data_IF_947680737022
#
_entry.id   IF_947680737022
#
_cell.length_a   1.000
_cell.length_b   1.000
_cell.length_c   1.000
_cell.angle_alpha   90.00
_cell.angle_beta   90.00
_cell.angle_gamma   90.00
#
_symmetry.space_group_name_H-M   'P 1'
#
loop_
_entity.id
_entity.type
_entity.pdbx_description
1 polymer ?
#
# COMPACT_ATOMS: atom_id res chain seq x y z
N UNK A 1 -0.31 9.71 -4.89
CA UNK A 1 -0.17 8.65 -3.22
C UNK A 1 1.22 9.16 -2.55
N UNK A 2 0.69 9.32 -0.99
CA UNK A 2 1.46 9.95 -0.56
C UNK A 2 2.23 8.77 0.47
N UNK A 3 3.62 8.32 0.49
CA UNK A 3 3.93 7.39 1.07
C UNK A 3 5.03 7.60 2.40
N UNK A 4 4.74 8.97 2.88
CA UNK A 4 5.85 9.11 3.92
C UNK A 4 5.46 8.83 5.58
N UNK A 5 4.23 8.48 5.03
CA UNK A 5 3.77 7.67 6.77
C UNK A 5 3.41 6.36 6.41
N UNK A 6 4.48 5.67 5.52
CA UNK A 6 3.91 4.01 5.16
C UNK A 6 5.22 3.00 5.93
N UNK A 7 4.77 2.55 6.78
CA UNK A 7 5.97 1.53 7.90
C UNK A 7 6.20 0.19 6.98
N UNK A 8 5.41 -0.68 6.65
CA UNK A 8 5.32 -1.95 6.30
C UNK A 8 4.05 -2.42 5.23
N UNK A 9 4.37 -2.63 4.01
CA UNK A 9 3.65 -2.52 2.60
C UNK A 9 3.73 -4.10 2.55
N UNK A 10 2.60 -4.75 2.54
CA UNK A 10 2.60 -5.90 2.22
C UNK A 10 1.50 -5.68 0.91
N UNK A 11 2.03 -6.73 -0.04
CA UNK A 11 0.89 -7.29 -1.25
C UNK A 11 1.36 -8.53 -2.15
N UNK A 12 0.29 -9.24 -1.77
CA UNK A 12 -0.55 -10.56 -2.11
C UNK A 12 -1.15 -10.43 -3.40
N UNK A 13 -0.11 -10.92 -4.66
CA UNK A 13 -1.17 -10.76 -5.65
C UNK A 13 -0.69 -12.23 -6.79
N UNK A 14 -1.74 -12.35 -7.95
CA UNK A 14 -1.31 -13.26 -8.48
C UNK A 14 -0.85 -13.05 -9.97
N UNK A 15 0.55 -12.37 -10.65
CA UNK A 15 1.13 -12.20 -11.51
C UNK A 15 0.75 -12.28 -12.66
N UNK A 16 -0.53 -13.49 -12.92
CA UNK A 16 -1.17 -13.46 -14.07
C UNK A 16 -3.23 -13.25 -14.01
N UNK A 17 -3.14 -12.44 -12.56
CA UNK A 17 -4.44 -12.21 -12.36
C UNK A 17 -4.62 -10.75 -13.38
N UNK A 18 -5.63 -10.16 -13.20
CA UNK A 18 -6.44 -8.47 -13.53
C UNK A 18 -5.80 -8.24 -12.62
N UNK A 19 -5.91 -7.90 -11.25
CA UNK A 19 -5.27 -7.32 -10.09
C UNK A 19 -3.53 -7.39 -10.08
N UNK A 20 -2.93 -7.81 -10.95
CA UNK A 20 -1.55 -7.15 -10.77
C UNK A 20 -1.40 -6.29 -11.48
N UNK A 21 -1.61 -5.95 -12.41
CA UNK A 21 -1.33 -4.14 -13.17
C UNK A 21 -1.36 -3.25 -11.71
N UNK A 22 -2.78 -3.36 -11.06
CA UNK A 22 -2.77 -2.30 -9.65
C UNK A 22 -2.14 -2.25 -8.38
N UNK A 23 -1.11 -3.65 -8.28
CA UNK A 23 -0.47 -4.37 -7.30
C UNK A 23 0.47 -3.97 -7.84
N UNK A 24 1.10 -4.10 -8.65
CA UNK A 24 3.05 -3.48 -9.87
C UNK A 24 2.68 -2.23 -9.77
N UNK A 25 1.99 -1.32 -9.99
CA UNK A 25 1.49 0.38 -10.05
C UNK A 25 1.98 0.59 -8.57
N UNK A 26 1.68 0.12 -7.59
CA UNK A 26 1.76 0.65 -6.40
C UNK A 26 2.86 0.33 -5.83
N UNK A 27 3.67 -0.89 -5.94
CA UNK A 27 4.88 -1.32 -5.56
C UNK A 27 5.72 -0.11 -6.03
N UNK A 28 5.63 -0.14 -7.80
CA UNK A 28 6.46 1.35 -8.64
C UNK A 28 6.29 2.66 -7.75
N UNK A 29 4.98 2.71 -7.12
CA UNK A 29 5.10 4.09 -6.96
C UNK A 29 5.85 4.43 -5.37
N UNK A 30 6.03 3.60 -4.96
CA UNK A 30 7.13 3.75 -3.84
C UNK A 30 8.52 4.04 -4.17
N UNK A 31 8.47 5.32 -3.93
CA UNK A 31 10.01 6.01 -3.92
C UNK A 31 11.16 4.58 -3.43
N UNK A 32 12.67 4.46 -3.90
CA UNK A 32 13.76 3.89 -3.71
C UNK A 32 14.06 3.80 -2.71
N UNK A 33 14.41 5.35 -2.50
CA UNK A 33 15.12 6.10 -0.78
C UNK A 33 14.22 5.71 0.52
N UNK A 34 12.91 5.14 0.42
CA UNK A 34 12.30 4.90 0.98
C UNK A 34 11.94 3.22 1.48
N UNK A 35 12.49 2.36 0.44
CA UNK A 35 12.71 1.33 0.54
C UNK A 35 13.99 0.55 1.45
N UNK A 36 15.39 1.83 1.41
CA UNK A 36 16.11 1.40 1.47
C UNK A 36 16.29 2.12 3.51
N UNK A 37 15.00 3.25 3.54
CA UNK A 37 15.19 3.92 4.95
C UNK A 37 14.24 3.34 6.08
N UNK A 38 13.17 2.85 5.57
CA UNK A 38 12.33 2.56 6.94
C UNK A 38 11.08 2.06 6.43
N UNK A 39 10.89 1.82 5.40
CA UNK A 39 9.60 1.30 4.59
C UNK A 39 9.75 -0.26 4.14
N UNK A 40 9.42 -1.37 5.28
CA UNK A 40 9.80 -2.73 5.16
C UNK A 40 8.93 -3.49 3.88
N UNK A 41 8.85 -3.78 2.89
CA UNK A 41 7.75 -4.25 1.82
C UNK A 41 7.99 -5.63 1.95
N UNK A 42 6.81 -6.35 1.85
CA UNK A 42 6.90 -7.84 1.55
C UNK A 42 5.95 -8.53 0.57
N UNK A 43 6.61 -8.77 -0.40
CA UNK A 43 5.42 -9.14 -1.70
C UNK A 43 5.39 -10.68 -1.55
N UNK A 44 4.16 -11.27 -2.12
CA UNK A 44 4.29 -12.97 -1.84
C UNK A 44 3.40 -12.73 -3.13
N UNK A 45 4.14 -13.93 -4.24
CA UNK A 45 2.96 -14.11 -5.20
C UNK A 45 2.21 -15.49 -5.06
N UNK A 46 0.88 -15.12 -5.45
CA UNK A 46 0.43 -16.60 -5.66
C UNK A 46 0.17 -17.29 -6.32
N UNK A 47 0.32 -18.62 -6.71
CA UNK A 47 0.40 -19.36 -7.75
C UNK A 47 -1.07 -19.79 -7.97
N UNK A 48 -1.36 -20.34 -9.35
CA UNK A 48 -2.62 -20.94 -9.65
C UNK A 48 -3.26 -21.67 -8.75
N UNK A 49 -2.71 -22.72 -7.54
CA UNK A 49 -3.09 -23.43 -7.18
C UNK A 49 -3.39 -22.71 -5.77
N UNK A 50 -3.09 -21.49 -5.63
CA UNK A 50 -3.68 -20.73 -4.37
C UNK A 50 -4.73 -19.98 -4.13
N UNK A 51 -5.54 -20.34 -3.55
CA UNK A 51 -7.03 -19.69 -3.39
C UNK A 51 -7.26 -18.78 -2.44
N UNK A 52 -5.96 -18.31 -1.70
CA UNK A 52 -5.98 -16.86 -0.92
C UNK A 52 -6.03 -15.93 -1.64
N UNK A 53 -7.18 -14.92 -1.83
CA UNK A 53 -7.38 -13.57 -2.27
C UNK A 53 -6.68 -12.39 -2.31
N UNK A 54 -6.46 -11.77 -3.76
CA UNK A 54 -5.22 -11.08 -3.58
C UNK A 54 -5.48 -9.82 -2.76
N UNK A 55 -4.28 -9.30 -1.90
CA UNK A 55 -4.75 -8.12 -0.99
C UNK A 55 -3.26 -7.18 -0.95
N UNK A 56 -3.93 -6.09 -0.68
CA UNK A 56 -2.68 -4.72 -0.15
C UNK A 56 -3.15 -4.94 1.24
N UNK A 57 -1.93 -4.53 1.74
CA UNK A 57 -1.95 -4.34 3.13
C UNK A 57 -1.37 -3.17 3.16
N UNK A 58 -1.70 -2.21 4.10
CA UNK A 58 -0.31 -0.92 4.09
C UNK A 58 -0.20 -0.79 6.23
N UNK A 59 0.79 -0.39 6.40
CA UNK A 59 0.56 -0.57 7.67
C UNK A 59 1.29 1.30 8.14
N UNK A 60 0.73 2.19 8.72
CA UNK A 60 1.37 3.24 8.87
C UNK A 60 2.02 3.57 10.04
N UNK A 61 2.31 5.11 9.84
CA UNK A 61 2.74 5.22 11.31
C UNK A 61 2.52 5.26 12.96
N UNK A 62 1.51 5.63 12.76
CA UNK A 62 0.54 5.41 14.33
C UNK A 62 0.04 4.26 14.13
N UNK A 63 0.56 3.15 13.60
CA UNK A 63 0.09 1.66 13.51
C UNK A 63 -0.81 1.24 13.46
N UNK A 64 -1.54 2.24 12.59
CA UNK A 64 -3.04 1.55 11.94
C UNK A 64 -2.41 0.71 10.75
N UNK A 65 -3.23 -0.31 10.21
CA UNK A 65 -3.46 -1.09 9.05
C UNK A 65 -4.76 -1.03 8.18
N UNK A 66 -4.43 -0.53 6.67
CA UNK A 66 -5.36 -0.42 6.02
C UNK A 66 -5.30 -1.78 5.06
N UNK A 67 -6.14 -2.14 5.33
CA UNK A 67 -6.16 -3.40 4.05
C UNK A 67 -7.35 -2.78 2.30
N UNK A 68 -6.97 -3.30 1.54
CA UNK A 68 -7.75 -2.92 0.01
C UNK A 68 -7.64 -4.47 -0.69
N UNK A 69 -8.45 -4.66 -1.18
CA UNK A 69 -8.62 -5.43 -2.11
C UNK A 69 -8.28 -5.13 -3.77
N UNK A 70 -6.77 -5.35 -4.75
CA UNK A 70 -6.77 -4.85 -5.61
C UNK A 70 -7.43 -5.68 -7.12
N UNK A 71 -8.35 -6.09 -6.72
CA UNK A 71 -9.12 -6.91 -7.50
C UNK A 71 -10.27 -5.73 -8.18
N UNK A 72 -10.89 -5.05 -7.24
CA UNK A 72 -12.38 -4.55 -7.00
C UNK A 72 -11.90 -2.85 -7.07
N UNK A 73 -10.66 -2.15 -6.80
CA UNK A 73 -10.50 -0.92 -6.94
C UNK A 73 -9.23 -0.31 -7.87
N UNK A 74 -9.54 0.20 -8.64
CA UNK A 74 -8.48 0.92 -9.88
C UNK A 74 -6.91 1.25 -8.83
N UNK A 75 -6.31 1.62 -9.91
CA UNK A 75 -4.98 2.01 -8.81
C UNK A 75 -5.20 3.67 -8.67
N UNK A 76 -5.57 4.42 -9.31
CA UNK A 76 -6.26 5.68 -9.05
C UNK A 76 -7.23 5.62 -7.85
N UNK A 77 -7.95 4.62 -7.25
CA UNK A 77 -9.06 4.75 -6.36
C UNK A 77 -7.96 4.17 -4.81
N UNK A 78 -7.13 3.21 -4.81
CA UNK A 78 -5.75 2.24 -4.21
C UNK A 78 -5.87 3.61 -3.60
N UNK A 79 -4.95 4.10 -4.81
CA UNK A 79 -3.68 5.61 -4.17
C UNK A 79 -4.83 6.62 -3.34
N UNK A 80 -6.25 7.11 -3.92
CA UNK A 80 -7.47 7.82 -3.25
C UNK A 80 -7.07 7.48 -1.68
N UNK A 81 -7.86 6.21 -1.62
CA UNK A 81 -8.18 5.17 -0.48
C UNK A 81 -6.80 5.54 1.19
N UNK A 82 -5.25 4.83 0.17
CA UNK A 82 -4.17 5.40 1.29
C UNK A 82 -3.81 6.95 1.57
N UNK A 83 -3.88 7.59 0.37
CA UNK A 83 -3.78 8.99 0.39
C UNK A 83 -4.72 10.21 1.69
N UNK A 84 -5.86 9.72 1.64
CA UNK A 84 -7.01 9.84 2.58
C UNK A 84 -6.43 9.66 4.27
N UNK A 85 -5.96 9.15 4.21
CA UNK A 85 -5.28 8.28 5.81
C UNK A 85 -4.30 9.09 6.21
N UNK A 86 -3.16 9.22 4.90
CA UNK A 86 -1.93 9.94 5.24
C UNK A 86 -2.07 11.45 5.12
N UNK A 87 -3.18 12.02 4.36
CA UNK A 87 -3.46 13.41 4.58
C UNK A 87 -3.96 13.75 6.20
N UNK A 88 -4.68 12.91 6.95
CA UNK A 88 -4.95 12.99 8.44
C UNK A 88 -4.05 12.99 9.27
N UNK A 89 -3.35 11.98 8.77
CA UNK A 89 -1.73 11.99 9.75
C UNK A 89 -0.98 13.40 9.46
N UNK A 90 -0.80 13.89 8.24
CA UNK A 90 -0.36 15.31 7.92
C UNK A 90 -1.08 16.30 8.50
N UNK A 91 -2.19 16.33 8.35
CA UNK A 91 -2.88 17.34 9.30
C UNK A 91 -2.92 17.26 10.84
N UNK A 92 -2.78 15.95 11.73
CA UNK A 92 -2.28 16.02 12.74
C UNK A 92 -0.51 16.11 13.23
N UNK A 93 0.09 15.77 12.57
CA UNK A 93 1.07 16.30 12.43
C UNK A 93 1.65 17.31 12.76
N UNK A 94 0.74 18.52 11.73
CA UNK A 94 0.87 19.88 11.34
C UNK A 94 0.69 20.60 12.78
N UNK A 95 -0.79 20.11 13.06
CA UNK A 95 -1.50 20.63 14.66
C UNK A 95 -0.41 20.69 16.02
N UNK A 96 0.20 19.59 16.03
CA UNK A 96 0.46 18.58 16.72
C UNK A 96 2.17 19.50 17.18
N UNK A 97 2.64 20.23 16.17
CA UNK A 97 3.76 21.08 15.77
C UNK A 97 3.84 22.38 16.29
N UNK A 98 2.43 23.16 16.20
CA UNK A 98 2.40 24.10 16.45
C UNK A 98 2.48 24.98 17.85
#
# INVERSE_FOLDING_TARGET
MITKYFTKVVVKFNPFGKEAKSARLLLSAIPPAQRLTGTSIQNKLLTAASTESPIVKITFKDKTEMEADPTKMTFKELGNYFDRHSRKLGLKESIESQ
#
